data_IF_715516033808
#
_entry.id   IF_715516033808
#
_cell.length_a   1.000
_cell.length_b   1.000
_cell.length_c   1.000
_cell.angle_alpha   90.00
_cell.angle_beta   90.00
_cell.angle_gamma   90.00
#
_symmetry.space_group_name_H-M   'P 1'
#
loop_
_entity.id
_entity.type
_entity.pdbx_description
1 polymer ?
#
# COMPACT_ATOMS: atom_id res chain seq x y z
N UNK A 1 9.25 -40.22 -37.97
CA UNK A 1 8.77 -40.42 -36.94
C UNK A 1 8.07 -38.96 -36.67
N UNK A 2 6.63 -38.74 -36.16
CA UNK A 2 5.91 -37.74 -36.14
C UNK A 2 6.59 -37.15 -34.73
N UNK A 3 6.54 -35.41 -34.94
CA UNK A 3 6.85 -34.38 -33.88
C UNK A 3 5.88 -34.00 -33.73
N UNK A 4 5.76 -34.00 -32.32
CA UNK A 4 4.26 -32.89 -32.15
C UNK A 4 5.17 -31.58 -31.78
N UNK A 5 4.40 -30.95 -32.22
CA UNK A 5 5.60 -29.42 -31.87
C UNK A 5 3.66 -28.40 -31.15
N UNK A 6 4.30 -28.32 -29.87
CA UNK A 6 3.10 -26.93 -29.68
C UNK A 6 4.10 -25.63 -29.54
N UNK A 7 3.37 -24.54 -29.62
CA UNK A 7 3.47 -23.28 -29.13
C UNK A 7 2.59 -22.36 -27.99
N UNK A 8 3.65 -21.82 -27.63
CA UNK A 8 3.58 -21.37 -25.96
C UNK A 8 3.80 -19.71 -26.24
N UNK A 9 2.66 -19.10 -25.48
CA UNK A 9 2.66 -17.59 -25.77
C UNK A 9 4.18 -16.66 -25.18
N UNK A 10 4.69 -15.97 -25.93
CA UNK A 10 5.70 -15.23 -25.24
C UNK A 10 5.45 -14.05 -24.86
N UNK A 11 4.40 -13.40 -24.99
CA UNK A 11 3.47 -12.26 -24.31
C UNK A 11 3.49 -12.12 -23.09
N UNK A 12 3.48 -10.91 -22.62
CA UNK A 12 2.39 -10.81 -21.35
C UNK A 12 1.09 -10.84 -21.32
N UNK A 13 0.94 -12.18 -20.06
CA UNK A 13 -0.48 -12.42 -20.61
C UNK A 13 -0.58 -11.42 -19.16
N UNK A 14 -2.31 -11.05 -18.99
CA UNK A 14 -3.55 -10.61 -18.00
C UNK A 14 -3.99 -11.50 -17.52
N UNK A 15 -4.18 -11.50 -16.72
CA UNK A 15 -5.12 -12.67 -15.15
C UNK A 15 -6.11 -11.11 -14.92
N UNK A 16 -7.00 -11.38 -14.96
CA UNK A 16 -8.17 -10.41 -14.11
C UNK A 16 -9.09 -11.64 -13.28
N UNK A 17 -9.49 -10.92 -12.24
CA UNK A 17 -10.69 -11.42 -11.13
C UNK A 17 -11.53 -10.89 -11.67
N UNK A 18 -12.69 -11.86 -12.20
CA UNK A 18 -14.15 -11.02 -12.51
C UNK A 18 -14.93 -10.75 -11.15
N UNK A 19 -14.85 -11.45 -10.41
CA UNK A 19 -15.23 -10.87 -9.12
C UNK A 19 -14.44 -10.43 -7.93
N UNK A 20 -14.87 -9.25 -7.20
CA UNK A 20 -14.01 -8.87 -5.82
C UNK A 20 -13.79 -10.03 -5.17
N UNK A 21 -12.39 -9.78 -4.55
CA UNK A 21 -12.65 -11.59 -3.52
C UNK A 21 -12.40 -10.35 -2.15
N UNK A 22 -13.00 -11.20 -1.22
CA UNK A 22 -12.99 -11.04 0.10
C UNK A 22 -12.00 -11.22 0.76
N UNK A 23 -11.10 -10.12 1.77
CA UNK A 23 -10.23 -9.87 2.63
C UNK A 23 -10.19 -9.67 4.27
N UNK A 24 -9.95 -10.50 5.08
CA UNK A 24 -10.18 -10.09 6.22
C UNK A 24 -8.58 -9.17 6.82
N UNK A 25 -8.98 -7.60 7.10
CA UNK A 25 -7.70 -7.02 7.73
C UNK A 25 -7.78 -7.70 8.94
N UNK A 26 -6.37 -6.88 9.46
CA UNK A 26 -5.65 -7.44 11.28
C UNK A 26 -6.76 -6.64 11.99
N UNK A 27 -7.72 -6.11 11.48
CA UNK A 27 -8.97 -5.16 12.84
C UNK A 27 -9.97 -6.30 12.63
N UNK A 28 -10.20 -7.54 11.94
CA UNK A 28 -10.74 -8.24 11.91
C UNK A 28 -11.96 -7.61 11.13
N UNK A 29 -12.46 -6.51 9.96
CA UNK A 29 -12.98 -6.13 9.15
C UNK A 29 -12.52 -6.72 7.68
N UNK A 30 -14.03 -6.95 6.71
CA UNK A 30 -14.07 -7.21 5.70
C UNK A 30 -13.72 -6.30 4.61
N UNK A 31 -12.83 -6.51 3.53
CA UNK A 31 -12.39 -5.96 2.25
C UNK A 31 -12.73 -6.35 1.10
N UNK A 32 -13.39 -5.96 0.23
CA UNK A 32 -13.54 -6.08 -0.97
C UNK A 32 -12.75 -6.14 -1.99
N UNK A 33 -12.17 -6.53 -2.80
CA UNK A 33 -10.73 -6.54 -3.63
C UNK A 33 -10.71 -7.18 -5.27
N UNK A 34 -10.74 -5.90 -5.93
CA UNK A 34 -10.24 -6.06 -7.27
C UNK A 34 -8.82 -6.07 -7.70
N UNK A 35 -8.35 -7.20 -8.63
CA UNK A 35 -6.42 -7.15 -8.81
C UNK A 35 -6.86 -7.84 -10.28
N UNK A 36 -5.58 -7.51 -10.75
CA UNK A 36 -4.95 -7.81 -11.85
C UNK A 36 -3.73 -8.13 -11.61
N UNK A 37 -3.28 -9.58 -12.77
CA UNK A 37 -1.85 -9.68 -12.35
C UNK A 37 -1.44 -9.73 -13.55
N UNK A 38 -0.54 -9.36 -14.03
CA UNK A 38 0.33 -9.65 -15.58
C UNK A 38 1.42 -10.78 -15.07
N UNK A 39 1.75 -11.66 -16.04
CA UNK A 39 2.55 -12.89 -16.19
C UNK A 39 2.71 -13.07 -17.49
N UNK A 40 4.28 -13.80 -17.69
CA UNK A 40 4.75 -14.62 -18.69
C UNK A 40 5.14 -15.80 -18.38
N UNK A 41 5.39 -16.00 -19.26
CA UNK A 41 6.14 -17.53 -19.69
C UNK A 41 7.46 -17.84 -19.66
N UNK A 42 8.31 -17.97 -18.66
CA UNK A 42 9.67 -17.98 -18.76
C UNK A 42 10.28 -19.07 -18.91
N UNK A 43 9.57 -20.68 -18.32
CA UNK A 43 10.58 -22.02 -18.38
C UNK A 43 9.53 -22.55 -18.94
N UNK A 44 9.38 -22.54 -20.90
CA UNK A 44 8.16 -24.11 -21.26
C UNK A 44 8.48 -25.13 -21.00
N UNK A 45 9.16 -25.74 -20.42
CA UNK A 45 9.57 -26.80 -20.15
C UNK A 45 8.89 -27.04 -18.37
N UNK A 46 9.13 -26.18 -18.05
CA UNK A 46 8.25 -26.64 -16.18
C UNK A 46 6.84 -25.75 -16.57
N UNK A 47 6.80 -24.83 -17.27
CA UNK A 47 5.42 -24.67 -17.44
C UNK A 47 4.52 -26.04 -18.02
N UNK A 48 5.15 -26.96 -19.54
CA UNK A 48 4.95 -27.98 -19.48
C UNK A 48 4.03 -28.97 -18.71
N UNK A 49 5.12 -29.13 -17.82
CA UNK A 49 5.09 -30.39 -16.68
C UNK A 49 4.25 -29.87 -15.55
N UNK A 50 4.15 -28.88 -15.43
CA UNK A 50 3.07 -28.37 -14.59
C UNK A 50 1.81 -28.16 -14.25
N UNK A 51 1.03 -27.43 -16.01
CA UNK A 51 0.13 -27.44 -16.16
C UNK A 51 -0.05 -27.87 -17.41
N UNK A 52 0.48 -28.49 -17.75
CA UNK A 52 0.40 -29.08 -19.77
C UNK A 52 0.22 -27.95 -20.53
N UNK A 53 0.32 -27.28 -20.45
CA UNK A 53 0.44 -26.27 -21.60
C UNK A 53 -1.01 -25.59 -21.38
N UNK A 54 -1.98 -25.69 -20.23
CA UNK A 54 -3.30 -25.21 -20.27
C UNK A 54 -3.17 -24.37 -19.64
N UNK A 55 -3.65 -22.79 -20.10
CA UNK A 55 -3.45 -21.34 -19.72
C UNK A 55 -4.51 -21.33 -18.32
N UNK A 56 -5.69 -21.83 -18.48
CA UNK A 56 -6.54 -21.12 -17.71
C UNK A 56 -6.36 -22.43 -16.50
N UNK A 57 -5.77 -23.50 -16.70
CA UNK A 57 -4.92 -24.44 -15.47
C UNK A 57 -3.96 -23.65 -14.47
N UNK A 58 -2.63 -22.56 -15.07
CA UNK A 58 -2.01 -21.57 -15.05
C UNK A 58 -2.40 -20.63 -14.29
N UNK A 59 -3.60 -20.05 -15.07
CA UNK A 59 -4.56 -18.97 -14.26
C UNK A 59 -4.77 -19.37 -12.91
N UNK A 60 -5.68 -20.41 -12.73
CA UNK A 60 -6.27 -21.12 -11.56
C UNK A 60 -5.03 -21.02 -10.20
N UNK A 61 -3.97 -22.02 -10.77
CA UNK A 61 -2.87 -22.12 -9.74
C UNK A 61 -2.49 -20.34 -9.29
N UNK A 62 -1.77 -19.24 -10.36
CA UNK A 62 -1.76 -18.44 -10.09
C UNK A 62 -2.29 -17.31 -9.23
N UNK A 63 -3.95 -17.72 -8.93
CA UNK A 63 -5.18 -17.11 -8.95
C UNK A 63 -4.84 -17.44 -7.24
N UNK A 64 -4.45 -18.94 -7.13
CA UNK A 64 -4.40 -19.09 -5.48
C UNK A 64 -3.22 -18.56 -5.10
N UNK A 65 -1.96 -18.86 -5.59
CA UNK A 65 -0.94 -17.87 -5.15
C UNK A 65 -0.96 -16.76 -5.02
N UNK A 66 -1.26 -16.14 -5.69
CA UNK A 66 -1.70 -14.59 -5.20
C UNK A 66 -3.06 -14.46 -4.16
N UNK A 67 -3.93 -14.83 -3.84
CA UNK A 67 -5.07 -14.72 -3.00
C UNK A 67 -4.54 -15.38 -1.56
N UNK A 68 -3.76 -16.19 -1.82
CA UNK A 68 -2.59 -16.61 -0.50
C UNK A 68 -1.83 -15.63 -0.13
N UNK A 69 -1.24 -14.79 -0.86
CA UNK A 69 -0.72 -14.04 -0.23
C UNK A 69 -1.25 -12.61 -0.10
N UNK A 70 -2.12 -12.18 -0.74
CA UNK A 70 -3.00 -10.96 0.01
C UNK A 70 -3.76 -11.42 1.09
N UNK A 71 -4.14 -12.82 1.62
CA UNK A 71 -4.99 -12.97 2.65
C UNK A 71 -3.47 -12.69 4.06
N UNK A 72 -2.29 -13.38 3.80
CA UNK A 72 -1.21 -13.10 4.58
C UNK A 72 -0.75 -11.75 4.61
N UNK A 73 -0.84 -10.68 3.59
CA UNK A 73 -0.46 -9.51 3.51
C UNK A 73 -1.62 -8.67 4.15
N UNK A 74 -2.66 -8.62 3.86
CA UNK A 74 -4.04 -8.14 4.64
C UNK A 74 -4.33 -8.52 5.69
N UNK A 75 -4.08 -10.01 6.10
CA UNK A 75 -4.60 -10.17 8.11
C UNK A 75 -3.29 -9.50 8.66
N UNK A 76 -2.62 -8.79 7.80
CA UNK A 76 -1.36 -8.08 9.10
C UNK A 76 -1.30 -6.38 9.42
N UNK A 77 -2.05 -5.91 8.22
CA UNK A 77 -2.63 -4.62 7.93
C UNK A 77 -3.73 -4.14 8.14
N UNK A 78 -3.77 -2.85 8.79
CA UNK A 78 -5.56 -2.30 8.53
C UNK A 78 -6.46 -1.96 7.67
N UNK A 79 -7.02 -1.61 8.09
CA UNK A 79 -8.29 -0.74 6.41
C UNK A 79 -7.43 0.60 6.05
N UNK A 80 -7.10 1.56 6.52
CA UNK A 80 -6.52 2.26 6.31
C UNK A 80 -5.23 2.33 5.70
N UNK A 81 -4.25 1.46 6.22
CA UNK A 81 -2.81 0.93 5.38
C UNK A 81 -3.73 0.68 3.95
N UNK A 82 -4.32 -0.20 3.68
CA UNK A 82 -5.11 -0.97 2.49
C UNK A 82 -5.63 0.29 1.42
N UNK A 83 -5.94 1.09 2.21
CA UNK A 83 -7.26 2.27 1.12
C UNK A 83 -6.11 3.43 1.15
N UNK A 84 -5.27 3.69 2.17
CA UNK A 84 -4.84 5.08 1.81
C UNK A 84 -3.02 5.24 1.76
N UNK A 85 -2.76 4.27 2.66
CA UNK A 85 -0.88 4.65 3.19
C UNK A 85 -0.22 3.88 2.04
N UNK A 86 -0.35 2.77 2.42
CA UNK A 86 1.40 2.16 1.62
C UNK A 86 0.53 0.94 0.57
N UNK A 87 0.00 1.30 -0.04
CA UNK A 87 -0.49 0.70 -1.48
C UNK A 87 0.80 0.18 -2.30
N UNK A 88 1.79 0.98 -2.91
CA UNK A 88 2.66 0.39 -3.86
C UNK A 88 3.23 -0.10 -3.24
N UNK A 89 3.77 -0.03 -1.48
CA UNK A 89 4.49 -1.06 -0.87
C UNK A 89 3.63 -2.50 -0.96
N UNK A 90 2.17 -2.94 -0.53
CA UNK A 90 1.86 -3.95 -1.07
C UNK A 90 1.94 -4.88 -2.15
N UNK A 91 2.07 -3.44 -2.73
CA UNK A 91 1.39 -4.36 -4.45
C UNK A 91 3.14 -4.94 -4.87
N UNK A 92 4.25 -4.21 -4.24
CA UNK A 92 5.49 -4.29 -4.54
C UNK A 92 5.93 -6.03 -3.64
N UNK A 93 5.45 -6.34 -2.15
CA UNK A 93 5.43 -6.98 -1.48
C UNK A 93 4.55 -8.61 -2.19
N UNK A 94 3.71 -8.06 -2.75
CA UNK A 94 3.01 -8.80 -3.19
C UNK A 94 3.11 -9.65 -4.35
N UNK A 95 3.77 -8.92 -5.25
CA UNK A 95 4.14 -9.64 -6.83
C UNK A 95 5.65 -9.88 -5.92
N UNK A 96 6.59 -9.91 -4.93
CA UNK A 96 7.77 -10.51 -5.37
C UNK A 96 7.23 -12.45 -4.45
N UNK A 97 6.45 -11.91 -3.66
CA UNK A 97 5.98 -13.60 -2.57
C UNK A 97 5.16 -13.87 -4.08
N UNK A 98 4.17 -13.90 -5.08
CA UNK A 98 3.67 -14.44 -5.97
C UNK A 98 4.44 -14.56 -7.04
N UNK A 99 5.71 -14.17 -7.45
CA UNK A 99 6.57 -14.45 -8.03
C UNK A 99 7.69 -15.59 -8.01
N UNK A 100 7.75 -15.68 -6.98
CA UNK A 100 8.51 -16.51 -6.14
C UNK A 100 8.13 -18.39 -6.14
N UNK A 101 6.88 -18.13 -5.77
CA UNK A 101 5.50 -19.49 -5.87
C UNK A 101 5.30 -19.72 -7.41
N UNK A 102 5.23 -18.61 -8.37
CA UNK A 102 4.92 -18.80 -9.81
C UNK A 102 6.21 -19.59 -10.66
N UNK A 103 7.48 -18.94 -10.13
CA UNK A 103 8.15 -19.99 -10.33
C UNK A 103 8.28 -21.11 -11.00
N UNK A 104 7.84 -21.61 -9.24
CA UNK A 104 7.53 -23.71 -9.68
C UNK A 104 6.92 -23.79 -10.46
N UNK A 105 6.32 -22.78 -11.45
CA UNK A 105 5.35 -23.32 -12.38
C UNK A 105 5.45 -23.44 -13.90
N UNK A 106 6.81 -22.56 -14.09
CA UNK A 106 7.74 -21.76 -15.24
C UNK A 106 6.99 -20.79 -15.18
N UNK A 107 6.19 -19.79 -14.57
CA UNK A 107 6.01 -18.63 -15.49
C UNK A 107 6.73 -17.50 -14.26
N UNK A 108 6.70 -15.97 -14.61
CA UNK A 108 7.18 -15.24 -13.92
C UNK A 108 6.04 -14.03 -13.83
N UNK A 109 5.84 -13.47 -12.46
CA UNK A 109 4.58 -12.32 -12.38
C UNK A 109 5.51 -10.83 -12.31
N UNK A 110 5.33 -10.36 -13.25
CA UNK A 110 5.42 -9.21 -13.91
C UNK A 110 4.55 -8.02 -13.20
N UNK A 111 3.69 -8.15 -12.88
CA UNK A 111 3.09 -7.28 -12.03
C UNK A 111 1.76 -7.64 -11.24
N UNK A 112 1.66 -6.84 -10.11
CA UNK A 112 0.50 -7.31 -9.38
C UNK A 112 -0.58 -5.80 -8.89
N UNK A 113 -1.20 -5.19 -9.53
CA UNK A 113 -2.13 -4.11 -9.40
C UNK A 113 -3.45 -4.65 -8.52
N UNK A 114 -3.70 -3.38 -7.62
CA UNK A 114 -4.94 -3.53 -6.97
C UNK A 114 -5.86 -2.77 -7.62
N UNK A 115 -6.84 -3.33 -8.34
CA UNK A 115 -7.88 -1.88 -9.24
C UNK A 115 -8.74 -1.16 -8.58
N UNK A 116 -9.66 -2.47 -7.23
CA UNK A 116 -10.04 -1.19 -6.36
C UNK A 116 -10.34 -2.25 -5.14
N UNK A 117 -10.22 -1.18 -3.93
CA UNK A 117 -10.24 -1.96 -2.75
C UNK A 117 -11.56 -1.22 -2.12
N UNK A 118 -12.70 -2.01 -1.76
CA UNK A 118 -14.02 -1.43 -1.65
C UNK A 118 -14.24 -2.32 0.16
N UNK A 119 -15.05 -1.51 0.77
CA UNK A 119 -15.32 -1.89 1.97
C UNK A 119 -16.93 -2.03 1.81
N UNK A 120 -17.40 -3.42 2.72
CA UNK A 120 -19.03 -3.46 2.22
C UNK A 120 -19.27 -2.52 3.61
N UNK A 121 -20.77 -2.18 3.12
CA UNK A 121 -21.52 -1.43 3.49
C UNK A 121 -21.78 -1.33 4.56
N UNK A 122 -22.31 -2.53 5.46
CA UNK A 122 -22.39 -2.71 7.06
C UNK A 122 -21.06 -2.04 7.88
N UNK A 123 -19.86 -1.73 7.28
CA UNK A 123 -18.54 -1.35 7.72
C UNK A 123 -18.13 0.10 7.59
N UNK A 124 -18.76 0.51 5.92
CA UNK A 124 -17.98 1.51 5.71
C UNK A 124 -17.96 3.07 6.14
N UNK A 125 -19.54 3.06 6.83
CA UNK A 125 -20.13 4.53 7.67
C UNK A 125 -19.09 4.49 9.29
N UNK A 126 -18.75 3.40 9.90
CA UNK A 126 -17.97 3.03 11.39
C UNK A 126 -16.43 3.04 11.10
N UNK A 127 -15.83 2.91 9.91
CA UNK A 127 -14.71 2.96 9.35
C UNK A 127 -14.24 4.69 8.63
N UNK A 128 -15.27 5.31 7.97
CA UNK A 128 -15.21 6.74 7.80
C UNK A 128 -15.27 7.49 8.93
N UNK A 129 -15.93 7.06 10.12
CA UNK A 129 -15.77 8.16 10.79
C UNK A 129 -14.73 7.82 11.71
N UNK A 130 -14.18 6.61 11.85
CA UNK A 130 -12.86 6.69 12.25
C UNK A 130 -11.72 7.24 11.82
N UNK A 131 -11.33 7.06 10.61
CA UNK A 131 -10.48 7.93 9.71
C UNK A 131 -10.98 8.87 9.49
N UNK A 132 -12.45 9.66 10.00
CA UNK A 132 -12.46 11.68 10.26
C UNK A 132 -11.83 11.64 11.28
N UNK A 133 -12.02 11.09 12.56
CA UNK A 133 -12.09 11.65 13.92
C UNK A 133 -10.60 11.27 13.72
N UNK A 134 -10.16 10.57 13.09
CA UNK A 134 -8.11 10.59 13.34
C UNK A 134 -7.96 11.19 12.69
N UNK A 135 -8.01 11.78 11.55
CA UNK A 135 -7.68 12.95 10.83
C UNK A 135 -8.15 14.20 11.65
N UNK A 136 -8.94 14.05 11.96
CA UNK A 136 -9.00 15.53 13.41
C UNK A 136 -8.30 16.12 14.16
N UNK A 137 -8.17 14.50 14.35
CA UNK A 137 -7.13 14.49 16.01
C UNK A 137 -5.35 14.96 15.54
N UNK A 138 -5.50 14.74 14.54
CA UNK A 138 -3.53 14.47 14.19
C UNK A 138 -3.88 16.29 13.43
N UNK A 139 -4.62 16.74 12.69
CA UNK A 139 -4.66 18.10 12.62
C UNK A 139 -4.71 18.65 13.61
N UNK A 140 -5.35 18.44 14.74
CA UNK A 140 -5.25 19.92 16.43
C UNK A 140 -4.41 19.47 16.54
N UNK A 141 -3.94 18.44 16.65
CA UNK A 141 -2.22 18.33 17.00
C UNK A 141 -1.23 19.02 16.84
N UNK A 142 -1.74 19.03 15.29
CA UNK A 142 -0.43 19.72 14.12
C UNK A 142 -0.85 21.56 15.05
N UNK A 143 -1.91 22.24 14.86
CA UNK A 143 -2.52 23.22 15.19
C UNK A 143 -2.19 23.56 16.53
N UNK A 144 -2.12 22.68 17.47
CA UNK A 144 -2.04 22.83 18.81
C UNK A 144 -0.18 23.03 19.05
N UNK A 145 0.59 21.98 18.59
CA UNK A 145 2.29 22.16 18.43
C UNK A 145 2.81 23.49 17.84
N UNK A 146 2.09 23.76 16.63
CA UNK A 146 1.74 25.26 16.00
C UNK A 146 1.73 26.34 16.48
N UNK A 147 0.95 26.26 17.21
CA UNK A 147 0.53 27.59 18.20
C UNK A 147 1.39 27.70 19.48
N UNK A 148 1.78 26.48 19.72
CA UNK A 148 2.60 26.83 20.95
C UNK A 148 4.06 27.17 20.61
N UNK A 149 4.66 26.86 19.29
CA UNK A 149 5.64 27.22 18.91
C UNK A 149 5.99 28.59 18.89
N UNK A 150 4.67 29.09 17.94
CA UNK A 150 4.92 30.56 17.61
C UNK A 150 4.73 30.92 18.54
N UNK A 151 4.05 30.89 19.54
CA UNK A 151 3.92 31.93 20.92
C UNK A 151 5.25 31.66 21.77
N UNK A 152 6.45 30.52 21.47
CA UNK A 152 7.47 30.48 22.21
C UNK A 152 8.42 31.19 21.01
N UNK A 153 8.08 31.22 20.21
CA UNK A 153 9.27 32.28 19.18
C UNK A 153 8.71 33.64 19.22
N UNK A 154 7.41 34.24 19.62
CA UNK A 154 7.05 35.67 20.08
C UNK A 154 7.28 35.75 21.24
N UNK A 155 7.52 34.82 22.59
CA UNK A 155 8.05 35.34 23.73
C UNK A 155 9.75 35.98 23.88
N UNK A 156 10.35 34.70 22.69
CA UNK A 156 11.84 34.68 22.66
C UNK A 156 12.20 36.15 21.86
N UNK A 157 10.97 36.64 21.17
CA UNK A 157 11.68 37.49 20.57
C UNK A 157 11.29 39.36 21.13
N UNK A 158 10.08 39.15 21.63
CA UNK A 158 9.76 40.11 22.96
C UNK A 158 11.08 39.81 24.02
N UNK A 159 11.20 38.87 24.27
CA UNK A 159 12.36 39.14 25.69
C UNK A 159 13.60 39.84 24.93
N UNK A 160 14.14 39.27 23.53
CA UNK A 160 15.20 40.02 23.08
C UNK A 160 15.31 41.37 22.98
N UNK A 161 13.76 41.97 22.45
CA UNK A 161 13.38 43.07 21.97
C UNK A 161 13.96 43.74 23.59
N UNK A 162 13.20 43.51 25.06
CA UNK A 162 13.52 43.67 25.73
C UNK A 162 14.87 43.83 26.66
N UNK A 163 15.40 43.34 26.25
CA UNK A 163 17.20 43.30 26.34
C UNK A 163 17.91 44.54 25.51
N UNK A 164 17.64 43.99 24.36
CA UNK A 164 18.15 45.31 23.17
C UNK A 164 17.84 46.75 23.69
N UNK A 165 16.82 46.76 24.10
CA UNK A 165 16.34 48.35 24.48
C UNK A 165 16.46 48.85 25.75
N UNK A 166 16.77 47.55 26.75
CA UNK A 166 17.16 47.74 28.20
C UNK A 166 19.12 47.99 27.95
N UNK A 167 19.86 47.50 27.50
CA UNK A 167 21.07 47.92 26.43
C UNK A 167 21.33 49.05 26.06
N UNK A 168 20.76 49.26 25.09
CA UNK A 168 20.52 50.77 24.33
C UNK A 168 20.21 52.00 25.27
N UNK A 169 19.16 51.94 26.22
CA UNK A 169 19.18 53.01 27.29
C UNK A 169 20.15 53.21 28.62
N UNK A 170 20.95 51.99 29.04
CA UNK A 170 22.46 52.00 29.70
C UNK A 170 23.07 52.71 28.98
N UNK A 171 23.54 52.64 27.54
CA UNK A 171 24.33 53.27 26.99
C UNK A 171 24.36 55.07 26.77
N UNK A 172 22.98 55.60 26.61
CA UNK A 172 22.45 56.86 26.51
C UNK A 172 23.18 56.88 27.71
N UNK A 173 22.41 57.00 28.97
CA UNK A 173 23.02 57.52 29.79
C UNK A 173 24.69 57.33 30.95
N UNK A 174 25.50 56.58 29.67
CA UNK A 174 26.62 56.08 30.02
C UNK A 174 27.06 57.50 29.43
N UNK A 175 26.44 58.26 28.36
CA UNK A 175 27.44 59.11 27.46
C UNK A 175 26.70 60.43 27.68
N UNK A 176 25.70 60.68 28.71
CA UNK A 176 25.42 61.75 29.26
C UNK A 176 25.86 62.26 30.62
#
# INVERSE_FOLDING_TARGET
IAQNVRYFESRILTMDTEEPERFITSEKKNVLVDLFVKWRIVDVKQYYISVRGDEALAQTRLAQTVNSSMRDEFGNRTVHDVVSGERDVIMEIMRQKADADARSIGVEVVDVRLKRVDLPQEVSESVYRRMEAERKRVANELRSTGAAESEKIRADADRQREVILAEAYREAQKTM
#
